data_IF_474670257059
#
_entry.id   IF_474670257059
#
_cell.length_a   1.000
_cell.length_b   1.000
_cell.length_c   1.000
_cell.angle_alpha   90.00
_cell.angle_beta   90.00
_cell.angle_gamma   90.00
#
_symmetry.space_group_name_H-M   'P 1'
#
loop_
_entity.id
_entity.type
_entity.pdbx_description
1 polymer ?
#
# COMPACT_ATOMS: atom_id res chain seq x y z
N UNK A 1 14.61 -5.50 1.23
CA UNK A 1 13.17 -4.90 0.00
C UNK A 1 12.76 -6.62 -0.46
N UNK A 2 11.43 -6.51 -0.67
CA UNK A 2 11.04 -7.98 -1.21
C UNK A 2 10.30 -7.27 -2.20
N UNK A 3 10.93 -8.40 -3.91
CA UNK A 3 10.28 -7.46 -5.08
C UNK A 3 9.84 -9.09 -5.46
N UNK A 4 7.96 -8.49 -5.97
CA UNK A 4 7.32 -9.22 -6.79
C UNK A 4 6.70 -8.46 -8.65
N UNK A 5 6.13 -9.71 -8.74
CA UNK A 5 5.88 -9.61 -10.33
C UNK A 5 4.06 -8.10 -9.60
N UNK A 6 3.96 -7.51 -10.75
CA UNK A 6 2.92 -6.51 -10.03
C UNK A 6 1.54 -7.26 -10.74
N UNK A 7 0.45 -7.15 -9.96
CA UNK A 7 -0.62 -7.83 -10.16
C UNK A 7 -1.13 -7.09 -11.63
N UNK A 8 -2.42 -7.66 -12.15
CA UNK A 8 -2.78 -6.94 -13.04
C UNK A 8 -3.78 -6.09 -12.81
N UNK A 9 -4.30 -5.99 -10.99
CA UNK A 9 -4.84 -4.82 -10.83
C UNK A 9 -3.54 -3.49 -10.82
N UNK A 10 -2.47 -3.70 -10.12
CA UNK A 10 -1.56 -2.53 -10.02
C UNK A 10 -1.11 -2.13 -11.31
N UNK A 11 -0.82 -3.45 -12.42
CA UNK A 11 -0.73 -2.59 -13.78
C UNK A 11 -1.73 -1.67 -14.54
N UNK A 12 -3.36 -1.91 -14.50
CA UNK A 12 -4.77 -1.21 -14.53
C UNK A 12 -4.11 0.18 -14.36
N UNK A 13 -3.68 0.12 -12.61
CA UNK A 13 -4.02 1.85 -12.23
C UNK A 13 -2.62 2.23 -12.74
N UNK A 14 -1.48 1.84 -13.16
CA UNK A 14 -0.54 2.16 -14.10
C UNK A 14 -0.51 2.74 -15.35
N UNK A 15 -1.87 2.08 -16.12
CA UNK A 15 -1.93 2.22 -17.25
C UNK A 15 -1.06 3.32 -18.47
N UNK A 16 -1.44 4.53 -17.33
CA UNK A 16 -1.35 6.08 -17.54
C UNK A 16 0.35 6.15 -17.87
N UNK A 17 0.62 5.33 -17.12
CA UNK A 17 2.62 5.92 -16.86
C UNK A 17 3.26 4.96 -18.74
N UNK A 18 2.44 4.79 -19.25
CA UNK A 18 3.21 4.16 -20.78
C UNK A 18 4.38 3.78 -20.84
N UNK A 19 4.76 2.23 -19.44
CA UNK A 19 5.49 1.82 -19.40
C UNK A 19 5.93 0.88 -21.04
N UNK A 20 7.39 1.05 -21.52
CA UNK A 20 7.64 0.56 -22.70
C UNK A 20 7.86 -0.88 -22.79
N UNK A 21 7.91 -1.32 -21.13
CA UNK A 21 7.82 -3.07 -21.20
C UNK A 21 6.37 -3.28 -20.21
N UNK A 22 5.29 -3.40 -19.86
CA UNK A 22 4.64 -3.50 -18.85
C UNK A 22 4.90 -5.00 -18.24
N UNK A 23 5.11 -6.03 -18.95
CA UNK A 23 5.28 -7.31 -18.42
C UNK A 23 6.34 -7.51 -17.47
N UNK A 24 7.71 -6.43 -17.31
CA UNK A 24 8.35 -6.53 -16.69
C UNK A 24 8.04 -5.43 -15.44
N UNK A 25 7.07 -5.31 -15.21
CA UNK A 25 6.74 -4.07 -14.06
C UNK A 25 6.57 -5.09 -12.60
N UNK A 26 7.46 -4.65 -11.64
CA UNK A 26 7.45 -5.40 -10.35
C UNK A 26 7.04 -4.34 -9.36
N UNK A 27 6.52 -4.53 -8.54
CA UNK A 27 6.16 -3.91 -6.90
C UNK A 27 7.32 -4.37 -6.10
N UNK A 28 7.52 -3.27 -5.05
CA UNK A 28 8.52 -3.51 -4.06
C UNK A 28 7.96 -3.28 -3.05
N UNK A 29 8.09 -3.75 -1.78
CA UNK A 29 8.19 -3.35 -0.43
C UNK A 29 9.59 -3.45 0.50
N UNK A 30 9.66 -2.31 0.62
CA UNK A 30 10.83 -1.79 0.83
C UNK A 30 11.03 -1.90 2.50
N UNK A 31 12.23 -2.51 3.03
CA UNK A 31 12.54 -2.73 4.39
C UNK A 31 12.46 -1.16 5.36
N UNK A 32 12.60 -0.35 4.84
CA UNK A 32 12.99 0.97 5.72
C UNK A 32 11.30 1.26 5.90
N UNK A 33 10.18 0.84 4.99
CA UNK A 33 9.08 1.38 5.20
C UNK A 33 8.30 0.31 6.17
N UNK A 34 8.60 -0.93 6.17
CA UNK A 34 8.44 -2.26 6.96
C UNK A 34 8.71 -1.73 8.13
N UNK A 35 10.06 -1.24 8.37
CA UNK A 35 10.40 -0.62 9.80
C UNK A 35 9.85 0.12 10.73
N UNK A 36 9.45 1.47 9.65
CA UNK A 36 8.49 2.68 10.23
C UNK A 36 6.99 2.23 10.63
N UNK A 37 6.63 1.58 9.41
CA UNK A 37 5.30 0.57 9.97
C UNK A 37 4.77 0.13 11.25
N UNK A 38 6.22 -0.94 11.20
CA UNK A 38 6.10 -1.31 12.70
C UNK A 38 6.47 -0.73 13.54
N UNK A 39 7.45 0.03 13.84
CA UNK A 39 7.28 0.69 14.96
C UNK A 39 6.56 2.36 15.10
N UNK A 40 5.91 2.34 14.03
CA UNK A 40 4.63 3.15 14.21
C UNK A 40 3.45 2.96 14.18
N UNK A 41 3.06 1.76 13.54
CA UNK A 41 1.76 1.10 13.51
C UNK A 41 1.59 -0.06 13.68
N UNK A 42 2.48 -0.79 14.53
CA UNK A 42 2.63 -2.23 14.33
C UNK A 42 2.05 -2.35 16.03
N UNK A 43 1.64 -3.37 16.29
CA UNK A 43 0.18 -3.73 17.23
C UNK A 43 1.37 -3.61 18.90
N UNK A 44 2.19 -3.07 18.49
CA UNK A 44 3.16 -2.65 20.01
C UNK A 44 3.51 -1.11 20.32
N UNK A 45 3.22 -0.39 18.72
CA UNK A 45 3.75 0.75 18.54
C UNK A 45 3.08 1.98 19.72
N UNK A 46 3.68 3.21 19.62
CA UNK A 46 3.10 3.97 20.74
C UNK A 46 1.76 4.92 20.01
N UNK A 47 1.57 4.53 18.85
CA UNK A 47 0.65 4.82 18.09
C UNK A 47 -1.00 4.28 18.24
N UNK A 48 -0.40 2.54 18.56
CA UNK A 48 -1.75 1.79 19.32
C UNK A 48 -1.83 2.07 20.56
N UNK A 49 -1.03 2.35 20.92
CA UNK A 49 -1.26 2.91 22.53
C UNK A 49 -1.68 4.36 22.42
N UNK A 50 -1.88 4.85 21.63
CA UNK A 50 -2.88 5.91 21.64
C UNK A 50 -4.03 5.72 21.03
N UNK A 51 -4.67 4.70 20.20
CA UNK A 51 -5.88 4.56 19.63
C UNK A 51 -6.19 4.26 18.21
N UNK A 52 -4.82 4.37 17.64
CA UNK A 52 -4.60 3.71 16.42
C UNK A 52 -4.67 2.17 16.18
N UNK A 53 -5.80 1.84 15.46
CA UNK A 53 -5.61 -0.04 15.01
C UNK A 53 -4.33 -0.07 14.22
N UNK A 54 -4.12 -1.48 14.78
CA UNK A 54 -2.91 -1.84 14.62
C UNK A 54 -2.70 -2.47 13.25
N UNK A 55 -1.68 -2.40 12.65
CA UNK A 55 -1.34 -3.09 10.90
C UNK A 55 -0.22 -4.49 11.94
N UNK A 56 -1.20 -5.74 11.53
CA UNK A 56 -0.15 -6.28 11.82
C UNK A 56 0.78 -6.90 10.83
N UNK A 57 1.55 -8.26 10.93
CA UNK A 57 2.35 -9.24 10.10
C UNK A 57 2.02 -9.27 9.18
N UNK A 58 0.60 -10.21 9.52
CA UNK A 58 -0.56 -10.32 8.88
C UNK A 58 -0.96 -9.66 7.11
N UNK A 59 -0.96 -8.68 8.27
CA UNK A 59 -1.19 -7.53 6.73
C UNK A 59 -0.45 -6.76 5.80
N UNK A 60 0.76 -6.89 6.87
CA UNK A 60 2.35 -6.32 5.80
C UNK A 60 2.39 -7.54 4.92
N UNK A 61 2.27 -8.98 4.92
CA UNK A 61 2.53 -10.42 4.27
C UNK A 61 1.49 -10.27 3.08
N UNK A 62 0.17 -9.55 3.28
CA UNK A 62 -0.75 -9.83 2.07
C UNK A 62 -1.64 -8.27 1.91
N UNK A 63 -0.50 -7.26 2.00
CA UNK A 63 -0.59 -5.67 1.23
C UNK A 63 -1.38 -5.73 0.35
N UNK A 64 -1.12 -6.77 -0.79
CA UNK A 64 -1.80 -6.97 -1.88
C UNK A 64 -3.44 -7.16 -2.07
N UNK A 65 -3.72 -7.84 -0.82
CA UNK A 65 -5.09 -8.42 -0.91
C UNK A 65 -5.88 -6.77 -0.77
N UNK A 66 -5.22 -6.14 -0.50
CA UNK A 66 -5.81 -4.21 0.17
C UNK A 66 -6.21 -3.53 -1.42
N UNK A 67 -4.62 -3.82 -2.27
CA UNK A 67 -5.07 -2.80 -3.64
C UNK A 67 -5.84 -3.82 -4.55
N UNK A 68 -5.94 -5.35 -4.36
CA UNK A 68 -6.78 -5.94 -5.06
C UNK A 68 -8.84 -6.02 -4.56
N UNK A 69 -8.42 -5.24 -3.69
CA UNK A 69 -9.95 -5.17 -3.11
C UNK A 69 -10.63 -4.01 -2.20
N UNK A 70 -10.14 -3.12 -2.72
CA UNK A 70 -10.03 -1.43 -2.34
C UNK A 70 -11.79 -1.18 -2.26
N UNK A 71 -12.32 -0.60 -1.22
CA UNK A 71 -13.43 -0.29 -1.54
C UNK A 71 -13.37 0.82 -2.11
N UNK A 72 -12.22 1.69 -2.19
CA UNK A 72 -11.69 3.31 -3.01
C UNK A 72 -10.10 2.98 -3.62
N UNK A 73 -10.32 4.04 -4.63
CA UNK A 73 -8.91 4.43 -5.22
C UNK A 73 -8.83 5.41 -5.66
N UNK A 74 -7.76 6.57 -4.91
CA UNK A 74 -7.63 8.36 -4.76
C UNK A 74 -6.62 8.04 -5.98
N UNK A 75 -6.38 9.11 -6.69
CA UNK A 75 -5.90 9.98 -7.30
C UNK A 75 -5.13 10.85 -6.52
N UNK A 76 -3.97 11.72 -5.94
CA UNK A 76 -3.76 12.74 -5.53
C UNK A 76 -2.50 13.54 -6.12
N UNK A 77 -2.23 14.36 -5.75
CA UNK A 77 -1.01 15.28 -5.97
C UNK A 77 -0.47 15.38 -4.64
N UNK A 78 0.62 14.57 -4.40
CA UNK A 78 1.53 14.96 -3.33
C UNK A 78 2.26 16.30 -3.38
N UNK A 79 3.02 16.00 -1.99
CA UNK A 79 3.86 17.47 -1.85
C UNK A 79 5.00 17.48 -2.58
N UNK A 80 5.35 16.65 -3.20
CA UNK A 80 6.20 16.82 -4.52
C UNK A 80 5.63 17.07 -6.28
N UNK A 81 4.66 17.13 -6.00
CA UNK A 81 3.79 18.02 -7.39
C UNK A 81 3.70 16.09 -8.06
N UNK A 82 3.94 15.13 -7.82
CA UNK A 82 3.75 13.88 -8.32
C UNK A 82 2.95 13.25 -7.94
N UNK A 83 1.95 12.16 -9.38
CA UNK A 83 1.21 11.34 -8.83
C UNK A 83 0.97 10.48 -7.98
N UNK A 84 0.06 10.44 -6.59
CA UNK A 84 0.30 9.04 -5.93
C UNK A 84 -1.45 8.82 -6.24
N UNK A 85 -1.39 7.22 -6.08
CA UNK A 85 -2.30 6.16 -6.25
C UNK A 85 -2.53 6.21 -4.95
N UNK A 86 -3.65 6.06 -4.02
CA UNK A 86 -3.89 5.58 -2.75
C UNK A 86 -5.51 4.68 -2.84
N UNK A 87 -4.77 3.70 -2.93
CA UNK A 87 -5.93 2.37 -2.54
C UNK A 87 -6.06 2.05 -1.39
N UNK A 88 -7.45 1.90 -0.20
CA UNK A 88 -8.25 1.84 0.80
C UNK A 88 -9.05 1.01 0.73
N UNK A 89 -8.88 0.35 2.04
CA UNK A 89 -10.07 -1.12 2.74
C UNK A 89 -10.58 -1.08 3.85
N UNK A 90 -11.88 -0.16 4.15
CA UNK A 90 -12.45 -0.22 5.32
C UNK A 90 -12.55 -1.60 5.83
N UNK A 91 -11.55 -1.92 7.07
CA UNK A 91 -12.39 -2.78 7.63
C UNK A 91 -13.37 -2.69 8.80
N UNK A 92 -14.48 -3.21 9.12
CA UNK A 92 -15.49 -2.91 10.27
C UNK A 92 -16.01 -1.88 9.86
N UNK A 93 -16.72 -1.54 8.80
CA UNK A 93 -17.94 -0.94 8.60
C UNK A 93 -18.10 0.91 9.28
N UNK A 94 -16.73 1.62 9.54
CA UNK A 94 -16.96 2.81 9.71
C UNK A 94 -16.53 3.88 8.51
N UNK A 95 -18.07 4.64 8.21
CA UNK A 95 -18.03 5.44 7.36
C UNK A 95 -17.89 6.96 7.99
#
# INVERSE_FOLDING_TARGET
MIIEKASNKELELLKDANFKHPENIRASLDHDAITHILKRHGVNSVNVKNGESPITYEDIANYRYIVNNADAILRTIDKYNQEAITAFKQINGYR
#
